data_IF_059752090735
#
_entry.id   IF_059752090735
#
_cell.length_a   1.000
_cell.length_b   1.000
_cell.length_c   1.000
_cell.angle_alpha   90.00
_cell.angle_beta   90.00
_cell.angle_gamma   90.00
#
_symmetry.space_group_name_H-M   'P 1'
#
loop_
_entity.id
_entity.type
_entity.pdbx_description
1 polymer ?
#
# COMPACT_ATOMS: atom_id res chain seq x y z
N UNK A 1 -10.83 -28.36 14.21
CA UNK A 1 -10.55 -26.96 14.44
C UNK A 1 -11.58 -25.78 13.75
N UNK A 2 -12.09 -25.25 14.43
CA UNK A 2 -13.23 -24.11 13.81
C UNK A 2 -12.93 -23.11 13.26
N UNK A 3 -13.23 -23.00 11.76
CA UNK A 3 -12.79 -21.54 11.25
C UNK A 3 -13.57 -20.60 11.37
N UNK A 4 -13.27 -19.30 12.34
CA UNK A 4 -14.16 -18.32 13.13
C UNK A 4 -13.54 -17.22 12.40
N UNK A 5 -12.47 -16.94 11.42
CA UNK A 5 -11.85 -16.20 11.24
C UNK A 5 -12.71 -15.62 9.47
N UNK A 6 -13.88 -14.60 9.46
CA UNK A 6 -14.38 -15.22 7.76
C UNK A 6 -14.62 -13.38 7.34
N UNK A 7 -14.60 -12.77 6.48
CA UNK A 7 -15.65 -11.91 5.72
C UNK A 7 -16.61 -12.00 5.27
N UNK A 8 -17.38 -11.06 5.66
CA UNK A 8 -18.92 -11.26 4.96
C UNK A 8 -19.07 -9.95 4.28
N UNK A 9 -19.73 -10.64 3.21
CA UNK A 9 -19.84 -9.52 1.87
C UNK A 9 -21.02 -9.48 1.42
N UNK A 10 -21.39 -8.30 1.09
CA UNK A 10 -22.82 -7.89 0.13
C UNK A 10 -22.56 -8.17 -1.22
N UNK A 11 -23.81 -8.37 -2.04
CA UNK A 11 -23.84 -8.99 -3.06
C UNK A 11 -23.49 -7.41 -3.86
N UNK A 12 -24.43 -6.74 -3.32
CA UNK A 12 -23.38 -5.26 -4.35
C UNK A 12 -21.97 -4.86 -4.57
N UNK A 13 -21.53 -5.50 -3.30
CA UNK A 13 -19.84 -5.75 -3.29
C UNK A 13 -19.12 -6.59 -3.94
N UNK A 14 -19.76 -7.35 -3.94
CA UNK A 14 -19.43 -8.71 -5.08
C UNK A 14 -19.45 -8.24 -6.49
N UNK A 15 -20.37 -7.65 -6.61
CA UNK A 15 -20.74 -7.59 -8.42
C UNK A 15 -19.81 -6.26 -8.65
N UNK A 16 -19.00 -5.33 -7.82
CA UNK A 16 -18.21 -4.15 -7.88
C UNK A 16 -17.01 -5.08 -8.21
N UNK A 17 -16.51 -6.22 -7.05
CA UNK A 17 -15.59 -7.04 -6.99
C UNK A 17 -15.75 -8.38 -7.40
N UNK A 18 -16.10 -8.95 -8.82
CA UNK A 18 -16.00 -10.32 -9.15
C UNK A 18 -15.01 -11.06 -8.58
N UNK A 19 -13.51 -10.45 -8.76
CA UNK A 19 -12.26 -11.48 -8.62
C UNK A 19 -12.05 -11.38 -6.73
N UNK A 20 -13.07 -10.67 -6.00
CA UNK A 20 -13.08 -11.11 -4.76
C UNK A 20 -12.14 -12.60 -3.81
N UNK A 21 -11.41 -12.48 -3.20
CA UNK A 21 -10.84 -13.47 -2.78
C UNK A 21 -10.38 -13.20 -1.33
N UNK A 22 -10.00 -14.67 -0.39
CA UNK A 22 -10.34 -14.43 0.63
C UNK A 22 -8.72 -15.76 1.06
N UNK A 23 -7.71 -15.02 1.52
CA UNK A 23 -6.46 -15.79 1.81
C UNK A 23 -6.28 -15.94 2.99
N UNK A 24 -5.41 -16.54 4.00
CA UNK A 24 -5.02 -16.71 5.34
C UNK A 24 -3.92 -16.87 4.90
N UNK A 25 -3.09 -16.07 6.24
CA UNK A 25 -1.34 -15.68 5.93
C UNK A 25 -0.65 -17.02 7.11
N UNK A 26 0.36 -17.24 6.56
CA UNK A 26 1.20 -18.18 7.68
C UNK A 26 0.57 -17.93 9.14
N UNK A 27 0.93 -18.79 9.90
CA UNK A 27 0.34 -18.96 11.37
C UNK A 27 1.72 -18.49 12.06
N UNK A 28 0.93 -17.10 12.46
CA UNK A 28 2.26 -16.70 13.62
C UNK A 28 2.05 -17.70 14.90
N UNK A 29 2.63 -16.55 15.61
CA UNK A 29 2.17 -16.95 17.60
C UNK A 29 0.98 -17.02 18.10
N UNK A 30 -0.28 -16.28 17.56
CA UNK A 30 -1.34 -16.29 17.44
C UNK A 30 -1.86 -17.92 17.43
N UNK A 31 -2.99 -18.29 18.21
CA UNK A 31 -3.68 -19.18 17.89
C UNK A 31 -5.37 -18.32 16.96
N UNK A 32 -5.16 -17.50 16.76
CA UNK A 32 -5.84 -17.22 15.47
C UNK A 32 -5.14 -17.08 14.10
N UNK A 33 -5.02 -17.33 12.99
CA UNK A 33 -4.66 -16.68 11.61
C UNK A 33 -5.54 -15.18 11.11
N UNK A 34 -4.75 -14.89 10.45
CA UNK A 34 -4.60 -13.26 9.83
C UNK A 34 -5.19 -14.17 8.48
N UNK A 35 -6.51 -13.67 8.06
CA UNK A 35 -7.64 -13.26 7.09
C UNK A 35 -7.37 -12.25 6.00
N UNK A 36 -6.82 -12.55 4.78
CA UNK A 36 -6.89 -11.44 4.07
C UNK A 36 -7.84 -11.30 2.91
N UNK A 37 -8.68 -10.15 2.78
CA UNK A 37 -9.27 -10.12 1.59
C UNK A 37 -8.82 -9.54 0.42
N UNK A 38 -9.03 -9.75 -1.10
CA UNK A 38 -8.05 -9.38 -1.61
C UNK A 38 -9.14 -9.46 -3.12
N UNK A 39 -9.59 -7.85 -3.61
CA UNK A 39 -10.30 -8.02 -4.36
C UNK A 39 -9.01 -8.10 -5.82
N UNK A 40 -9.17 -9.21 -6.18
CA UNK A 40 -7.98 -9.51 -7.40
C UNK A 40 -7.32 -8.72 -8.36
N UNK A 41 -6.87 -8.63 -9.60
CA UNK A 41 -6.75 -7.85 -10.84
C UNK A 41 -7.96 -7.30 -10.71
N UNK A 42 -8.25 -6.18 -9.69
CA UNK A 42 -9.54 -5.02 -10.51
C UNK A 42 -8.70 -4.60 -11.49
N UNK A 43 -8.94 -4.22 -12.96
CA UNK A 43 -8.53 -3.65 -14.15
C UNK A 43 -7.62 -2.35 -13.73
N UNK A 44 -6.56 -2.21 -12.51
CA UNK A 44 -5.70 -1.04 -12.19
C UNK A 44 -5.09 -1.06 -13.64
N UNK A 45 -5.21 0.29 -14.51
CA UNK A 45 -4.19 0.47 -15.42
C UNK A 45 -2.50 0.40 -14.95
N UNK A 46 -2.01 -0.97 -15.28
CA UNK A 46 -0.69 -1.10 -15.53
C UNK A 46 -0.01 0.52 -15.28
N UNK A 47 0.26 0.65 -14.10
CA UNK A 47 1.68 2.08 -13.99
C UNK A 47 0.76 2.88 -13.04
N UNK A 48 -0.33 3.05 -12.05
CA UNK A 48 -0.59 4.16 -11.10
C UNK A 48 0.13 3.89 -10.19
N UNK A 49 0.15 5.45 -9.96
CA UNK A 49 0.74 5.68 -8.87
C UNK A 49 0.77 4.71 -7.83
N UNK A 50 0.76 3.91 -6.96
CA UNK A 50 0.11 3.45 -5.46
C UNK A 50 0.66 4.34 -4.29
N UNK A 51 0.12 4.91 -3.63
CA UNK A 51 -0.08 5.20 -1.90
C UNK A 51 0.08 4.51 -1.46
N UNK A 52 0.58 4.51 -0.22
CA UNK A 52 1.05 3.52 0.60
C UNK A 52 0.68 4.50 1.90
N UNK A 53 -0.33 3.82 2.78
CA UNK A 53 -0.58 4.70 3.74
C UNK A 53 0.05 4.69 4.56
N UNK A 54 0.81 4.12 5.45
CA UNK A 54 2.24 4.23 6.22
C UNK A 54 2.75 5.10 5.74
N UNK A 55 2.59 5.87 4.73
CA UNK A 55 3.57 7.24 5.04
C UNK A 55 3.09 8.14 5.62
N UNK A 56 1.64 7.75 5.48
CA UNK A 56 1.04 9.40 6.56
C UNK A 56 1.55 9.47 7.99
N UNK A 57 1.81 8.45 7.78
CA UNK A 57 2.56 7.93 10.08
C UNK A 57 4.36 8.17 9.79
N UNK A 58 4.88 8.53 8.52
CA UNK A 58 6.65 8.44 8.55
C UNK A 58 6.68 10.18 8.95
N UNK A 59 7.60 9.93 9.70
CA UNK A 59 8.35 10.80 10.22
C UNK A 59 8.84 11.96 8.74
N UNK A 60 8.53 13.38 8.49
CA UNK A 60 8.84 13.98 7.62
C UNK A 60 8.37 14.01 6.20
N UNK A 61 6.98 13.04 6.13
CA UNK A 61 6.29 13.08 5.19
C UNK A 61 5.75 14.29 4.95
N UNK A 62 5.13 15.00 5.40
CA UNK A 62 4.42 16.43 5.52
C UNK A 62 5.01 17.35 4.85
N UNK A 63 6.39 17.57 5.50
CA UNK A 63 7.03 18.49 5.47
C UNK A 63 8.08 18.19 4.16
N UNK A 64 8.08 16.87 3.63
CA UNK A 64 8.83 16.51 2.68
C UNK A 64 7.40 17.23 1.26
N UNK A 65 6.52 16.89 1.62
CA UNK A 65 5.31 16.62 0.39
C UNK A 65 5.59 18.79 0.17
N UNK A 66 5.20 19.01 1.59
CA UNK A 66 5.02 20.74 1.59
C UNK A 66 5.83 21.27 0.93
N UNK A 67 7.52 20.77 1.08
CA UNK A 67 8.60 21.75 0.89
C UNK A 67 8.56 21.64 -0.78
N UNK A 68 8.42 19.96 -1.66
CA UNK A 68 8.74 20.09 -2.86
C UNK A 68 7.48 20.69 -3.64
N UNK A 69 6.36 20.59 -2.43
CA UNK A 69 5.36 21.31 -3.81
C UNK A 69 4.99 22.54 -3.79
N UNK A 70 5.84 23.21 -2.96
CA UNK A 70 6.71 25.07 -3.07
C UNK A 70 7.73 25.52 -3.82
N UNK A 71 8.30 24.37 -3.86
CA UNK A 71 9.59 24.40 -4.98
C UNK A 71 9.26 24.21 -6.57
N UNK A 72 7.96 23.78 -6.43
CA UNK A 72 8.14 23.61 -7.93
C UNK A 72 7.58 25.07 -9.02
N UNK A 73 8.68 25.00 -9.82
CA UNK A 73 8.31 26.18 -11.07
C UNK A 73 8.11 25.57 -12.35
N UNK A 74 6.56 25.94 -12.47
CA UNK A 74 5.45 25.37 -13.53
C UNK A 74 5.54 26.68 -14.04
N UNK A 75 5.06 26.61 -15.27
CA UNK A 75 4.38 27.92 -16.41
C UNK A 75 3.70 26.46 -17.33
N UNK A 76 2.08 27.31 -17.36
CA UNK A 76 1.01 27.08 -18.10
C UNK A 76 -0.12 27.42 -17.27
N UNK A 77 -1.03 26.23 -18.55
CA UNK A 77 -2.79 26.79 -17.53
C UNK A 77 -2.89 25.85 -16.44
N UNK A 78 -3.79 26.50 -15.28
CA UNK A 78 -3.96 25.59 -14.12
C UNK A 78 -3.65 24.41 -14.42
N UNK A 79 -4.89 23.71 -15.12
CA UNK A 79 -4.83 22.14 -14.98
C UNK A 79 -3.07 21.19 -15.19
N UNK A 80 -2.68 22.19 -16.13
CA UNK A 80 -1.30 21.70 -16.95
C UNK A 80 -0.46 22.22 -15.43
N UNK A 81 -0.09 22.86 -14.41
CA UNK A 81 0.36 23.24 -13.27
C UNK A 81 -0.13 22.09 -12.65
N UNK A 82 -0.99 21.58 -12.59
CA UNK A 82 -1.48 20.57 -11.06
C UNK A 82 -0.89 19.36 -11.70
N UNK A 83 -1.28 19.03 -12.76
CA UNK A 83 -1.10 17.66 -13.84
C UNK A 83 0.71 17.65 -13.80
N UNK A 84 1.04 18.60 -13.98
CA UNK A 84 2.93 18.79 -13.68
C UNK A 84 3.25 18.43 -12.32
N UNK A 85 2.71 19.11 -11.47
CA UNK A 85 2.91 18.91 -9.94
C UNK A 85 3.08 17.89 -9.40
N UNK A 86 2.03 17.16 -9.77
CA UNK A 86 1.41 15.96 -8.99
C UNK A 86 2.43 14.57 -10.10
N UNK A 87 2.60 14.64 -11.19
CA UNK A 87 4.03 13.90 -11.78
C UNK A 87 5.17 14.18 -11.10
N UNK A 88 5.81 15.47 -10.80
CA UNK A 88 6.75 15.49 -9.89
C UNK A 88 6.84 15.15 -8.58
N UNK A 89 5.56 15.06 -7.90
CA UNK A 89 5.62 15.04 -6.69
C UNK A 89 5.78 12.79 -6.64
N UNK A 90 5.15 12.38 -7.65
CA UNK A 90 5.22 11.16 -7.80
C UNK A 90 6.42 10.45 -7.89
N UNK A 91 7.09 11.10 -8.48
CA UNK A 91 9.11 10.94 -8.75
C UNK A 91 9.61 10.87 -7.39
N UNK A 92 9.57 12.15 -6.85
CA UNK A 92 10.49 12.71 -5.42
C UNK A 92 9.59 11.59 -4.41
N UNK A 93 8.44 11.17 -4.45
CA UNK A 93 7.87 10.33 -3.35
C UNK A 93 8.44 8.65 -3.47
N UNK A 94 8.49 8.01 -4.80
CA UNK A 94 8.85 6.84 -4.71
C UNK A 94 10.69 7.06 -4.64
N UNK A 95 11.41 8.07 -4.78
CA UNK A 95 12.84 8.09 -4.51
C UNK A 95 12.95 7.90 -2.34
N UNK A 96 11.99 9.01 -1.84
CA UNK A 96 11.85 9.20 -0.36
C UNK A 96 11.46 7.66 -0.09
N UNK A 97 10.50 6.62 -0.68
CA UNK A 97 10.27 5.84 -0.08
C UNK A 97 11.09 4.34 -0.26
N UNK A 98 11.86 4.77 -1.43
CA UNK A 98 13.05 4.03 -1.42
C UNK A 98 13.95 4.22 -0.77
N UNK A 99 14.40 5.31 0.29
CA UNK A 99 15.28 5.67 1.15
C UNK A 99 14.98 5.36 2.26
N UNK A 100 13.63 5.29 2.72
CA UNK A 100 13.09 5.58 4.30
C UNK A 100 12.54 4.32 4.63
N UNK A 101 12.00 3.25 3.58
CA UNK A 101 11.33 1.74 3.67
C UNK A 101 11.51 0.62 2.72
N UNK A 102 12.61 1.44 1.68
CA UNK A 102 13.37 0.06 0.76
C UNK A 102 11.94 -0.64 0.15
N UNK A 103 12.33 -1.93 0.02
CA UNK A 103 11.45 -3.11 -0.06
C UNK A 103 10.58 -3.47 1.01
N UNK A 104 9.64 -3.10 1.26
CA UNK A 104 8.65 -2.96 2.49
C UNK A 104 8.16 -4.20 2.30
N UNK A 105 7.71 -5.37 1.12
CA UNK A 105 7.36 -6.47 1.08
C UNK A 105 8.42 -7.50 1.57
N UNK A 106 9.64 -7.19 0.68
CA UNK A 106 10.99 -8.38 1.38
C UNK A 106 10.86 -8.38 3.12
N UNK A 107 11.30 -7.16 3.33
CA UNK A 107 11.43 -6.69 4.87
C UNK A 107 9.92 -7.67 5.83
N UNK A 108 8.94 -7.45 5.43
CA UNK A 108 7.83 -7.99 5.61
C UNK A 108 8.05 -10.05 5.88
N UNK A 109 8.33 -9.93 4.63
CA UNK A 109 8.60 -11.86 4.39
C UNK A 109 9.88 -12.16 5.04
N UNK A 110 11.01 -11.22 5.78
CA UNK A 110 12.03 -11.54 6.31
C UNK A 110 12.21 -11.73 7.95
N UNK A 111 11.18 -10.25 8.30
CA UNK A 111 10.57 -10.65 9.57
C UNK A 111 9.62 -11.66 9.89
N UNK A 112 8.79 -12.13 8.69
CA UNK A 112 7.50 -13.25 9.50
C UNK A 112 8.33 -14.56 9.42
N UNK A 113 9.73 -15.05 8.73
CA UNK A 113 10.28 -16.18 8.46
C UNK A 113 11.54 -15.62 9.56
N UNK A 114 11.87 -15.12 10.35
CA UNK A 114 12.16 -14.91 11.96
C UNK A 114 11.63 -15.12 12.84
N UNK A 115 10.03 -14.71 12.94
CA UNK A 115 9.66 -15.08 13.95
C UNK A 115 8.71 -16.54 13.83
N UNK A 116 9.12 -17.11 12.28
CA UNK A 116 8.60 -18.37 12.56
C UNK A 116 9.66 -19.31 12.86
N UNK A 117 10.98 -18.72 12.96
CA UNK A 117 11.99 -19.59 13.27
C UNK A 117 12.34 -19.52 15.16
N UNK A 118 12.05 -18.29 15.60
CA UNK A 118 11.73 -18.27 17.31
C UNK A 118 10.46 -19.18 17.76
N UNK A 119 9.49 -19.76 16.83
CA UNK A 119 8.51 -20.72 17.43
C UNK A 119 8.69 -21.94 17.33
N UNK A 120 9.98 -22.16 16.56
CA UNK A 120 10.60 -23.98 17.00
C UNK A 120 11.19 -24.08 17.74
#
# INVERSE_FOLDING_TARGET
MSRLDRFLVSAGLEDLFPALTQSCQPKSVSNHRDVFLECGAIGLVKGLFRFENMWLEARGFRELVEKRWQNYEIRGNPSFILAKKLKLLKEDLKEWNRNVFGNVKTRKNDILKKVHIIDL
#
